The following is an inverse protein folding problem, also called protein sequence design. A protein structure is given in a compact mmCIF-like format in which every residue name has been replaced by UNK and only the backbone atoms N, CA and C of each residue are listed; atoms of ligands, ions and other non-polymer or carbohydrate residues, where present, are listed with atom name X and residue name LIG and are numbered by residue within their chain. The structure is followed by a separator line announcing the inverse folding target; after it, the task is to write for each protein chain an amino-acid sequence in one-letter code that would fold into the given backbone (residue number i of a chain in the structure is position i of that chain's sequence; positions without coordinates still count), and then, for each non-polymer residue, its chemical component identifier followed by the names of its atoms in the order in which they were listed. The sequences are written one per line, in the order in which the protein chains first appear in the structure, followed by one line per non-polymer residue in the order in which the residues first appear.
data_IF_245652678690
#
_entry.id   IF_245652678690
#
_cell.length_a   1.000
_cell.length_b   1.000
_cell.length_c   1.000
_cell.angle_alpha   90.00
_cell.angle_beta   90.00
_cell.angle_gamma   90.00
#
_symmetry.space_group_name_H-M   'P 1'
#
loop_
_entity.id
_entity.type
_entity.pdbx_description
1 polymer ?
#
# COMPACT_ATOMS: atom_id res chain seq x y z
N UNK A 1 -4.15 3.29 1.79
CA UNK A 1 -3.99 1.91 1.34
C UNK A 1 -5.50 1.37 1.39
N UNK A 2 -6.18 0.65 0.33
CA UNK A 2 -6.51 0.18 -0.20
C UNK A 2 -6.98 -1.61 -0.86
N UNK A 3 -7.98 -2.08 -0.72
CA UNK A 3 -7.62 -3.47 -1.64
C UNK A 3 -8.66 -3.82 -2.34
N UNK A 4 -7.98 -4.12 -3.69
CA UNK A 4 -8.87 -4.27 -4.94
C UNK A 4 -8.74 -5.51 -5.63
N UNK A 5 -9.34 -6.30 -5.87
CA UNK A 5 -9.21 -7.72 -6.50
C UNK A 5 -8.13 -8.23 -6.02
N UNK A 6 -8.02 -8.58 -5.00
CA UNK A 6 -7.13 -9.56 -3.49
C UNK A 6 -5.52 -8.46 -3.72
N UNK A 7 -5.35 -7.59 -4.44
CA UNK A 7 -4.21 -6.62 -4.18
C UNK A 7 -4.31 -5.29 -3.94
N UNK A 8 -3.04 -4.89 -2.91
CA UNK A 8 -3.30 -3.89 -2.74
C UNK A 8 -2.72 -2.38 -2.86
N UNK A 9 -3.33 -1.65 -2.56
CA UNK A 9 -3.16 -0.33 -3.70
C UNK A 9 -3.20 1.34 -2.83
N UNK A 10 -2.77 2.23 -3.54
CA UNK A 10 -1.78 3.47 -2.52
C UNK A 10 -2.58 4.42 -3.53
N UNK A 11 -3.35 5.52 -3.25
CA UNK A 11 -3.46 6.59 -4.01
C UNK A 11 -2.59 7.89 -3.62
N UNK A 12 -1.91 8.88 -4.32
CA UNK A 12 -1.41 9.79 -3.94
C UNK A 12 -0.87 10.78 -5.13
N UNK A 13 -0.88 11.85 -4.27
CA UNK A 13 -0.41 12.84 -5.30
C UNK A 13 1.27 12.59 -6.42
N UNK A 14 0.89 13.03 -7.83
CA UNK A 14 1.75 12.59 -8.52
C UNK A 14 3.23 13.39 -8.40
N UNK A 15 3.54 14.43 -7.89
CA UNK A 15 4.16 15.00 -7.33
C UNK A 15 5.42 14.74 -5.95
N UNK A 16 4.42 13.62 -5.67
CA UNK A 16 4.96 13.22 -3.84
C UNK A 16 6.56 12.67 -4.05
N UNK A 17 7.07 12.92 -2.94
CA UNK A 17 8.37 12.65 -2.80
C UNK A 17 8.48 10.81 -3.02
N UNK A 18 7.58 10.09 -2.86
CA UNK A 18 7.59 8.55 -2.51
C UNK A 18 7.21 8.27 -3.88
N UNK A 19 6.49 9.00 -4.92
CA UNK A 19 6.72 8.61 -6.19
C UNK A 19 7.81 8.24 -7.05
N UNK A 20 8.90 9.39 -6.44
CA UNK A 20 9.92 9.36 -6.94
C UNK A 20 11.04 8.33 -6.57
N UNK A 21 10.50 7.88 -5.40
CA UNK A 21 11.41 6.95 -4.34
C UNK A 21 10.96 5.62 -5.08
N UNK A 22 10.38 5.39 -5.08
CA UNK A 22 9.27 3.73 -5.65
C UNK A 22 9.76 3.77 -7.38
N UNK A 23 9.96 5.01 -8.02
CA UNK A 23 10.58 5.33 -9.29
C UNK A 23 11.74 4.34 -9.21
N UNK A 24 12.69 4.77 -8.32
CA UNK A 24 14.14 4.59 -8.48
C UNK A 24 14.84 3.24 -7.40
N UNK A 25 13.72 2.76 -6.46
CA UNK A 25 14.14 1.72 -5.71
C UNK A 25 12.69 1.31 -5.35
N UNK A 26 12.09 0.49 -6.08
CA UNK A 26 10.39 -0.24 -5.92
C UNK A 26 10.97 -1.48 -4.41
N UNK A 27 11.63 -1.09 -3.94
CA UNK A 27 11.64 -2.21 -2.56
C UNK A 27 11.30 -1.21 -1.37
N UNK A 28 9.84 -1.66 -0.70
CA UNK A 28 9.22 -0.87 0.48
C UNK A 28 8.71 -1.56 1.81
N UNK A 29 8.57 -0.80 2.69
CA UNK A 29 7.99 -1.04 3.97
C UNK A 29 6.75 -0.13 4.24
N UNK A 30 6.37 -1.08 4.53
CA UNK A 30 4.53 -0.59 5.05
C UNK A 30 4.07 -0.99 6.76
N UNK A 31 4.15 -0.05 7.73
CA UNK A 31 4.19 -0.27 8.67
C UNK A 31 2.48 0.50 8.95
N UNK A 32 1.78 -0.45 9.80
CA UNK A 32 0.88 -0.27 10.21
C UNK A 32 0.84 0.15 11.80
N UNK A 33 0.72 0.84 12.30
CA UNK A 33 0.62 0.78 13.88
C UNK A 33 -0.45 -0.25 14.79
N UNK A 34 -0.52 -0.55 15.89
CA UNK A 34 -1.60 -1.49 16.34
C UNK A 34 -1.55 -0.33 17.75
N UNK A 35 -2.56 0.05 18.46
CA UNK A 35 -2.77 0.52 19.19
C UNK A 35 -3.74 -0.07 20.40
N UNK A 36 -3.31 -0.80 21.62
CA UNK A 36 -4.35 -1.34 23.10
C UNK A 36 -4.12 -0.86 23.93
N UNK A 37 -5.36 -0.09 24.74
CA UNK A 37 -5.00 0.74 25.77
C UNK A 37 -3.28 1.66 26.01
N UNK A 38 -2.46 1.13 27.08
CA UNK A 38 -1.19 1.46 26.89
C UNK A 38 -0.05 1.36 25.97
N UNK A 39 -0.51 0.03 25.32
CA UNK A 39 0.35 -0.72 24.47
C UNK A 39 0.72 -0.37 23.20
N UNK A 40 1.38 -0.33 22.56
CA UNK A 40 1.64 -0.63 21.23
C UNK A 40 1.95 -1.87 20.38
N UNK A 41 1.86 -2.03 19.04
CA UNK A 41 2.31 -3.00 18.13
C UNK A 41 2.54 -2.25 17.00
N UNK A 42 2.39 -3.47 15.83
CA UNK A 42 2.41 -3.17 14.36
C UNK A 42 2.05 -4.44 13.56
N UNK A 43 2.11 -4.38 12.38
CA UNK A 43 2.09 -5.24 11.44
C UNK A 43 3.12 -4.12 9.94
N UNK A 44 3.61 -4.74 10.34
CA UNK A 44 4.57 -4.15 9.28
C UNK A 44 4.60 -5.30 7.54
N UNK A 45 4.37 -4.27 6.62
CA UNK A 45 4.47 -5.50 5.41
C UNK A 45 5.92 -4.84 4.76
N UNK A 46 7.36 -6.08 4.00
CA UNK A 46 7.80 -5.62 3.35
C UNK A 46 7.72 -6.30 2.17
N UNK A 47 8.30 -5.55 0.37
CA UNK A 47 7.85 -6.13 -0.56
C UNK A 47 7.90 -5.39 -1.74
N UNK A 48 7.34 -5.13 -2.96
CA UNK A 48 8.05 -3.92 -4.13
C UNK A 48 6.38 -3.30 -4.38
N UNK A 49 6.89 -2.30 -4.68
CA UNK A 49 5.87 -1.03 -5.16
C UNK A 49 5.79 -0.58 -6.29
N UNK A 50 4.66 -0.95 -7.30
CA UNK A 50 4.83 -0.06 -8.82
C UNK A 50 3.55 0.54 -9.32
N UNK A 51 4.16 1.71 -9.63
CA UNK A 51 3.41 2.78 -10.32
C UNK A 51 2.90 2.31 -11.63
N UNK A 52 1.82 2.41 -11.18
CA UNK A 52 0.16 2.12 -12.38
C UNK A 52 0.34 2.76 -13.16
N UNK A 53 0.35 2.26 -14.57
CA UNK A 53 0.53 2.85 -15.89
C UNK A 53 -0.45 2.50 -16.49
N UNK A 54 -1.28 1.36 -16.34
CA UNK A 54 -2.61 0.97 -17.31
C UNK A 54 -3.92 1.93 -16.68
N UNK A 55 -4.57 2.26 -17.68
CA UNK A 55 -5.45 3.50 -17.32
C UNK A 55 -7.09 2.55 -17.00
N UNK A 56 -6.90 1.72 -17.81
CA UNK A 56 -8.38 1.23 -17.63
C UNK A 56 -8.27 0.67 -15.58
N UNK A 57 -6.65 -0.03 -15.35
CA UNK A 57 -6.91 -0.66 -13.84
C UNK A 57 -6.68 0.69 -12.85
N UNK A 58 -6.16 2.06 -12.99
CA UNK A 58 -6.23 3.23 -12.83
C UNK A 58 -7.84 3.41 -12.36
N UNK A 59 -8.62 3.49 -13.53
CA UNK A 59 -10.41 4.01 -13.44
C UNK A 59 -11.04 2.77 -12.62
N UNK A 60 -10.81 1.74 -12.42
CA UNK A 60 -11.34 0.67 -12.00
C UNK A 60 -10.96 0.70 -10.30
N UNK A 61 -9.40 0.83 -10.16
CA UNK A 61 -9.32 1.38 -8.62
C UNK A 61 -9.90 2.58 -7.94
N UNK A 62 -9.77 3.45 -8.84
CA UNK A 62 -9.96 4.63 -8.03
C UNK A 62 -11.95 4.87 -7.94
N UNK A 63 -12.65 3.88 -8.37
CA UNK A 63 -13.84 3.85 -7.95
C UNK A 63 -13.78 3.22 -6.94
N UNK A 64 -13.37 2.22 -6.25
CA UNK A 64 -12.82 1.44 -5.31
C UNK A 64 -12.62 2.52 -4.02
N UNK A 65 -12.12 3.47 -4.41
CA UNK A 65 -11.42 4.14 -3.46
C UNK A 65 -12.13 5.22 -2.84
N UNK A 66 -12.82 4.87 -1.65
CA UNK A 66 -13.98 5.79 -0.89
C UNK A 66 -13.76 6.93 -0.77
N UNK A 67 -12.44 7.51 -0.40
CA UNK A 67 -11.87 8.89 0.16
C UNK A 67 -11.49 9.34 -1.61
N UNK A 68 -11.50 8.52 -2.76
CA UNK A 68 -10.85 9.34 -3.47
C UNK A 68 -11.14 10.53 -3.89
N UNK A 69 -12.48 10.88 -4.36
CA UNK A 69 -13.29 12.21 -4.60
C UNK A 69 -13.00 13.64 -3.27
N UNK A 70 -12.12 13.01 -2.48
CA UNK A 70 -12.11 14.17 -1.53
C UNK A 70 -10.66 14.86 -1.77
N UNK A 71 -9.92 14.36 -3.26
CA UNK A 71 -8.51 14.66 -3.04
C UNK A 71 -8.43 14.89 -4.66
N UNK A 72 -8.86 14.20 -5.53
CA UNK A 72 -8.66 14.22 -7.12
C UNK A 72 -10.39 14.38 -7.45
N UNK A 73 -10.37 14.96 -8.75
CA UNK A 73 -11.74 15.12 -9.67
C UNK A 73 -11.87 13.92 -10.44
N UNK A 74 -10.97 13.33 -10.66
CA UNK A 74 -11.34 12.08 -11.27
C UNK A 74 -10.40 11.02 -11.29
N UNK A 75 -10.43 9.89 -12.50
CA UNK A 75 -9.69 9.21 -12.46
C UNK A 75 -7.98 9.28 -13.61
N UNK A 76 -8.64 10.52 -14.47
CA UNK A 76 -7.52 11.26 -15.55
C UNK A 76 -7.22 12.10 -14.93
N UNK A 77 -7.31 12.83 -13.06
CA UNK A 77 -6.70 13.77 -12.79
C UNK A 77 -5.19 13.25 -12.98
N UNK A 78 -4.68 14.67 -13.72
CA UNK A 78 -2.90 14.35 -14.07
C UNK A 78 -2.34 14.37 -12.31
N UNK A 79 -2.77 14.55 -11.46
CA UNK A 79 -2.26 14.53 -10.27
C UNK A 79 -1.95 13.54 -9.41
N UNK A 80 -3.24 12.65 -10.30
CA UNK A 80 -3.74 11.13 -9.55
C UNK A 80 -2.46 10.51 -9.57
N UNK A 81 -1.96 9.58 -8.97
CA UNK A 81 -1.36 8.48 -9.28
C UNK A 81 -1.46 7.28 -8.33
N UNK A 82 -1.52 5.84 -9.30
CA UNK A 82 -1.77 4.60 -8.48
C UNK A 82 -0.40 3.54 -7.98
N UNK A 83 -0.26 3.15 -7.36
CA UNK A 83 0.72 2.59 -6.48
C UNK A 83 -0.33 1.56 -6.46
N UNK A 84 0.77 0.48 -6.97
CA UNK A 84 0.36 -1.30 -6.48
C UNK A 84 1.47 -1.56 -5.45
N UNK A 85 1.09 -2.19 -4.12
CA UNK A 85 2.31 -2.93 -3.59
C UNK A 85 2.25 -4.07 -3.64
N UNK A 86 2.81 -5.23 -3.75
CA UNK A 86 3.24 -6.54 -3.68
C UNK A 86 3.76 -6.95 -2.45
N UNK A 87 3.25 -7.41 -0.94
CA UNK A 87 3.80 -7.64 -0.14
C UNK A 87 4.64 -9.19 0.02
N UNK A 88 5.64 -9.37 0.31
CA UNK A 88 6.31 -10.41 0.08
C UNK A 88 6.75 -10.94 1.65
N UNK A 89 6.18 -10.11 2.82
CA UNK A 89 6.88 -11.22 4.25
C UNK A 89 6.01 -10.07 4.96
N UNK A 90 5.28 -10.29 6.17
CA UNK A 90 4.93 -9.79 6.90
C UNK A 90 5.30 -10.18 8.31
N UNK A 91 5.31 -8.93 9.37
CA UNK A 91 5.60 -8.63 10.42
C UNK A 91 4.44 -8.76 11.13
N UNK A 92 3.78 -9.22 12.29
CA UNK A 92 3.38 -8.89 13.08
C UNK A 92 3.96 -8.63 14.59
N UNK A 93 3.69 -7.46 15.39
CA UNK A 93 3.97 -7.26 17.10
C UNK A 93 2.72 -7.31 17.52
N UNK A 94 1.87 -8.02 18.11
CA UNK A 94 0.46 -7.77 18.90
C UNK A 94 0.69 -6.17 19.81
N UNK A 95 0.25 -5.80 20.26
CA UNK A 95 0.54 -4.50 21.25
C UNK A 95 0.56 -5.38 22.28
N UNK A 96 1.73 -5.08 23.54
CA UNK A 96 1.63 -5.83 24.70
C UNK A 96 2.56 -6.93 24.54
N UNK A 97 2.81 -7.43 23.79
CA UNK A 97 4.08 -8.47 23.13
C UNK A 97 5.44 -7.92 23.16
N UNK A 98 6.67 -8.90 23.50
CA UNK A 98 8.17 -8.19 23.62
C UNK A 98 8.61 -8.36 21.84
N UNK A 99 7.76 -10.01 21.29
CA UNK A 99 8.55 -10.37 20.21
C UNK A 99 7.70 -10.51 19.00
N UNK A 100 7.83 -10.25 17.74
CA UNK A 100 7.61 -10.08 16.51
C UNK A 100 7.30 -11.76 15.98
N UNK A 101 6.35 -12.34 15.31
CA UNK A 101 6.09 -13.01 14.54
C UNK A 101 6.51 -12.83 13.08
N UNK A 102 7.30 -13.24 12.25
CA UNK A 102 6.98 -13.42 10.71
C UNK A 102 6.45 -14.27 9.71
N UNK A 103 6.39 -13.79 8.80
CA UNK A 103 5.31 -14.66 7.88
C UNK A 103 5.41 -14.83 6.51
N UNK A 104 6.00 -15.56 5.61
CA UNK A 104 6.17 -15.01 4.28
C UNK A 104 5.01 -15.12 3.25
N UNK A 105 4.65 -14.22 2.59
CA UNK A 105 3.31 -13.81 1.68
C UNK A 105 3.71 -14.71 0.60
N UNK A 106 4.97 -14.55 -0.09
CA UNK A 106 4.98 -15.61 -1.20
C UNK A 106 3.42 -16.13 -1.54
N UNK A 107 3.07 -15.57 -2.72
CA UNK A 107 2.30 -16.91 -3.34
C UNK A 107 2.39 -17.11 -4.29
N UNK A 108 2.75 -18.37 -4.58
CA UNK A 108 3.21 -19.76 -5.61
C UNK A 108 2.20 -19.36 -6.71
N UNK A 109 2.51 -17.87 -7.36
CA UNK A 109 2.26 -18.13 -8.84
C UNK A 109 2.39 -19.25 -9.39
N UNK A 110 1.37 -20.03 -9.95
CA UNK A 110 1.81 -21.15 -10.81
C UNK A 110 1.94 -20.57 -12.61
#
# INVERSE_FOLDING_TARGET
MFVFDDRFFFVTFSGDAKVHQIANNKWVEVCVPLYESDNTGYIRLTGVAHIVKNPALKAEAAEQCFFFDEYFQGYDDPDYTLIEFVPEMAEYLRPGERYSQTCNLKRYSG
#
